data_IF_767178568842
#
_entry.id   IF_767178568842
#
_cell.length_a   1.000
_cell.length_b   1.000
_cell.length_c   1.000
_cell.angle_alpha   90.00
_cell.angle_beta   90.00
_cell.angle_gamma   90.00
#
_symmetry.space_group_name_H-M   'P 1'
#
loop_
_entity.id
_entity.type
_entity.pdbx_description
1 polymer ?
#
# COMPACT_ATOMS: atom_id res chain seq x y z
N UNK A 1 -23.23 -22.53 16.84
CA UNK A 1 -22.56 -21.92 18.14
C UNK A 1 -21.03 -21.24 17.69
N UNK A 2 -21.93 -19.84 17.86
CA UNK A 2 -20.23 -19.26 17.79
C UNK A 2 -19.96 -18.58 18.93
N UNK A 3 -18.68 -19.15 19.27
CA UNK A 3 -17.76 -18.90 19.76
C UNK A 3 -16.91 -16.98 19.83
N UNK A 4 -17.82 -16.42 20.13
CA UNK A 4 -17.06 -14.66 20.37
C UNK A 4 -15.98 -14.94 21.24
N UNK A 5 -14.68 -14.64 20.52
CA UNK A 5 -13.18 -14.31 21.13
C UNK A 5 -13.12 -12.79 21.48
N UNK A 6 -13.77 -13.10 22.78
CA UNK A 6 -13.49 -11.51 23.83
C UNK A 6 -12.27 -11.80 24.47
N UNK A 7 -10.79 -11.15 24.03
CA UNK A 7 -10.37 -10.84 24.56
C UNK A 7 -10.30 -9.52 25.48
N UNK A 8 -10.47 -9.82 26.37
CA UNK A 8 -10.41 -9.10 27.85
C UNK A 8 -9.06 -8.55 28.02
N UNK A 9 -9.03 -7.37 28.02
CA UNK A 9 -7.64 -6.80 28.97
C UNK A 9 -7.38 -5.40 28.24
N UNK A 10 -8.24 -4.27 28.16
CA UNK A 10 -7.78 -2.64 27.92
C UNK A 10 -7.29 -2.54 29.17
N UNK A 11 -6.06 -2.29 29.31
CA UNK A 11 -5.11 -1.66 30.33
C UNK A 11 -5.11 0.27 29.39
N UNK A 12 -5.33 0.65 30.20
CA UNK A 12 -5.38 2.05 29.54
C UNK A 12 -3.57 2.59 30.04
N UNK A 13 -2.96 2.78 29.05
CA UNK A 13 -1.57 3.27 29.36
C UNK A 13 -1.72 5.03 28.94
N UNK A 14 -0.82 5.60 29.25
CA UNK A 14 -0.59 6.81 28.72
C UNK A 14 0.05 6.83 27.13
N UNK A 15 -1.00 7.77 26.61
CA UNK A 15 -1.17 8.39 25.44
C UNK A 15 -0.24 8.70 25.02
N UNK A 16 0.83 9.27 25.55
CA UNK A 16 1.97 10.29 25.39
C UNK A 16 3.65 9.57 25.44
N UNK A 17 4.26 8.13 25.33
CA UNK A 17 5.18 7.54 24.79
C UNK A 17 4.98 6.94 23.59
N UNK A 18 5.84 6.86 23.14
CA UNK A 18 5.73 6.53 21.15
C UNK A 18 6.10 4.53 22.13
N UNK A 19 5.40 4.16 21.24
CA UNK A 19 5.45 2.41 21.17
C UNK A 19 6.43 1.92 20.50
N UNK A 20 8.04 2.05 21.45
CA UNK A 20 9.32 1.01 20.73
C UNK A 20 9.04 0.69 19.50
N UNK A 21 9.61 0.65 18.01
CA UNK A 21 8.75 0.14 16.96
C UNK A 21 9.37 -1.51 17.08
N UNK A 22 10.37 -1.76 17.94
CA UNK A 22 11.20 -2.66 18.18
C UNK A 22 10.47 -3.51 19.25
N UNK A 23 9.52 -3.33 19.76
CA UNK A 23 8.55 -3.56 20.87
C UNK A 23 7.46 -3.83 20.46
N UNK A 24 7.25 -4.13 19.06
CA UNK A 24 5.70 -4.81 18.30
C UNK A 24 5.79 -6.19 19.82
N UNK A 25 5.87 -5.97 21.04
CA UNK A 25 5.29 -6.77 21.49
C UNK A 25 3.56 -6.88 21.75
N UNK A 26 3.69 -8.01 20.39
CA UNK A 26 2.05 -8.43 20.15
C UNK A 26 2.13 -8.79 18.68
N UNK A 27 2.91 -9.22 17.89
CA UNK A 27 2.67 -10.13 17.07
C UNK A 27 2.16 -11.75 17.38
N UNK A 28 1.79 -12.46 16.34
CA UNK A 28 1.38 -13.45 16.18
C UNK A 28 2.21 -14.64 16.08
N UNK A 29 2.08 -15.69 16.91
CA UNK A 29 2.78 -16.67 16.53
C UNK A 29 2.41 -17.63 15.32
N UNK A 30 3.49 -18.34 14.70
CA UNK A 30 2.56 -19.33 14.53
C UNK A 30 2.00 -20.79 14.57
N UNK A 31 2.74 -20.69 16.11
CA UNK A 31 1.71 -21.66 16.87
C UNK A 31 -0.01 -21.13 17.41
N UNK A 32 0.13 -19.76 17.79
CA UNK A 32 -1.10 -19.12 17.64
C UNK A 32 -1.77 -19.49 16.76
N UNK A 33 -1.23 -19.29 15.47
CA UNK A 33 -1.85 -18.97 14.45
C UNK A 33 -2.37 -20.45 13.68
N UNK A 34 -1.85 -21.49 14.25
CA UNK A 34 -2.16 -23.11 13.89
C UNK A 34 -3.16 -23.46 15.27
N UNK A 35 -2.82 -23.03 16.24
CA UNK A 35 -4.08 -23.52 17.36
C UNK A 35 -5.39 -23.15 16.88
N UNK A 36 -5.39 -21.81 16.30
CA UNK A 36 -7.04 -20.72 16.64
C UNK A 36 -7.29 -21.25 14.92
N UNK A 37 -6.77 -21.45 14.09
CA UNK A 37 -7.24 -21.92 12.87
C UNK A 37 -7.16 -23.42 12.20
N UNK A 38 -6.72 -24.39 12.91
CA UNK A 38 -6.49 -25.37 12.77
C UNK A 38 -5.58 -26.12 11.47
N UNK A 39 -4.51 -25.32 11.44
CA UNK A 39 -3.61 -25.15 10.39
C UNK A 39 -2.29 -26.22 10.91
N UNK A 40 -1.80 -27.20 10.16
CA UNK A 40 -0.84 -27.83 10.18
C UNK A 40 0.37 -26.96 10.27
N UNK A 41 1.50 -26.97 11.35
CA UNK A 41 2.70 -26.72 12.33
C UNK A 41 3.27 -26.43 10.82
N UNK A 42 3.82 -27.73 10.35
CA UNK A 42 4.73 -28.38 9.54
C UNK A 42 4.42 -27.34 8.10
N UNK A 43 3.38 -27.22 7.68
CA UNK A 43 3.06 -26.44 6.22
C UNK A 43 3.20 -24.84 7.02
N UNK A 44 2.71 -24.55 8.12
CA UNK A 44 3.23 -23.32 7.85
C UNK A 44 4.63 -22.93 8.05
N UNK A 45 5.16 -23.57 8.59
CA UNK A 45 6.67 -23.67 8.73
C UNK A 45 7.46 -23.57 7.35
N UNK A 46 6.77 -24.38 6.35
CA UNK A 46 7.61 -24.48 5.37
C UNK A 46 7.15 -23.59 4.24
N UNK A 47 6.21 -22.54 4.72
CA UNK A 47 5.41 -21.43 3.79
C UNK A 47 6.23 -20.62 4.34
N UNK A 48 6.73 -20.51 5.71
CA UNK A 48 7.20 -18.97 6.38
C UNK A 48 9.13 -19.10 6.15
N UNK A 49 9.28 -20.53 6.18
CA UNK A 49 10.79 -20.25 5.70
C UNK A 49 11.10 -19.69 4.45
N UNK A 50 10.18 -19.53 3.34
CA UNK A 50 9.97 -19.49 1.94
C UNK A 50 10.04 -17.61 1.93
N UNK A 51 8.68 -17.65 3.03
CA UNK A 51 8.08 -16.32 2.69
C UNK A 51 7.75 -15.79 4.17
N UNK A 52 8.40 -15.10 5.18
CA UNK A 52 8.23 -14.57 6.19
C UNK A 52 6.82 -14.34 6.68
N UNK A 53 6.19 -14.85 8.04
CA UNK A 53 5.13 -14.13 8.39
C UNK A 53 5.47 -12.90 9.31
N UNK A 54 4.39 -12.06 9.47
CA UNK A 54 4.18 -10.99 11.03
C UNK A 54 3.16 -10.71 10.98
N UNK A 55 2.33 -10.86 11.65
CA UNK A 55 1.16 -9.95 11.87
C UNK A 55 0.81 -9.25 13.35
N UNK A 56 0.53 -8.12 12.88
CA UNK A 56 0.24 -7.16 14.61
C UNK A 56 -1.09 -7.80 15.20
N UNK A 57 -1.34 -7.58 16.36
CA UNK A 57 -1.54 -8.34 17.19
C UNK A 57 -3.73 -7.64 16.50
N UNK A 58 -3.23 -5.94 16.83
CA UNK A 58 -4.80 -5.37 16.04
C UNK A 58 -5.11 -6.01 14.77
N UNK A 59 -4.15 -6.16 13.67
CA UNK A 59 -4.72 -6.54 12.17
C UNK A 59 -5.26 -8.05 12.53
N UNK A 60 -4.41 -8.81 13.28
CA UNK A 60 -5.47 -10.34 13.88
C UNK A 60 -6.29 -10.10 14.31
N UNK A 61 -6.37 -9.67 14.97
CA UNK A 61 -7.97 -8.87 15.59
C UNK A 61 -9.52 -8.81 14.76
N UNK A 62 -8.81 -8.32 13.35
CA UNK A 62 -10.25 -7.86 12.77
C UNK A 62 -10.50 -9.27 11.83
N UNK A 63 -10.18 -10.37 12.07
CA UNK A 63 -10.52 -11.98 11.33
C UNK A 63 -11.48 -12.09 11.87
N UNK A 64 -12.72 -12.23 11.48
CA UNK A 64 -13.75 -12.50 11.66
C UNK A 64 -13.91 -14.32 11.52
N UNK A 65 -13.75 -14.61 10.36
CA UNK A 65 -13.82 -16.09 10.42
C UNK A 65 -12.34 -16.43 9.06
N UNK A 66 -12.55 -17.75 9.14
CA UNK A 66 -11.20 -18.45 8.36
C UNK A 66 -11.66 -18.25 7.02
N UNK A 67 -10.21 -17.44 5.82
CA UNK A 67 -10.64 -17.22 4.88
C UNK A 67 -10.99 -15.91 4.40
N UNK A 68 -11.68 -15.17 5.44
CA UNK A 68 -12.47 -13.67 5.28
C UNK A 68 -11.11 -12.79 4.13
N UNK A 69 -11.91 -12.07 4.02
CA UNK A 69 -10.44 -10.96 3.23
C UNK A 69 -9.81 -10.36 4.24
N UNK A 70 -9.42 -9.91 5.51
CA UNK A 70 -8.33 -9.94 6.36
C UNK A 70 -7.67 -11.16 6.55
N UNK A 71 -8.36 -12.70 6.67
CA UNK A 71 -7.68 -13.83 7.00
C UNK A 71 -6.55 -13.88 5.99
N UNK A 72 -7.18 -13.67 4.52
CA UNK A 72 -6.08 -13.70 3.10
C UNK A 72 -5.04 -13.07 3.31
N UNK A 73 -5.10 -11.89 3.46
CA UNK A 73 -4.20 -10.94 3.51
C UNK A 73 -3.00 -10.88 4.18
N UNK A 74 -3.64 -11.60 5.52
CA UNK A 74 -2.38 -11.98 6.43
C UNK A 74 -1.83 -13.08 6.58
N UNK A 75 -2.73 -14.19 7.06
CA UNK A 75 -2.37 -16.02 6.82
C UNK A 75 -1.34 -16.69 5.77
N UNK A 76 -0.47 -17.01 6.27
CA UNK A 76 0.18 -17.85 4.85
C UNK A 76 -0.67 -19.79 4.48
N UNK A 77 -0.28 -19.45 3.36
CA UNK A 77 -1.46 -20.23 2.47
C UNK A 77 -0.63 -21.19 1.70
N UNK A 78 -0.35 -22.50 1.60
CA UNK A 78 0.17 -23.28 0.74
C UNK A 78 0.00 -23.06 -0.67
N UNK A 79 -0.98 -22.27 -0.92
CA UNK A 79 -0.58 -21.59 -2.65
C UNK A 79 0.14 -20.81 -3.14
N UNK A 80 1.02 -20.41 -1.90
CA UNK A 80 1.99 -19.54 -2.10
C UNK A 80 3.13 -20.51 -2.60
N UNK A 81 3.29 -21.21 -1.94
CA UNK A 81 4.68 -22.37 -2.16
C UNK A 81 4.36 -23.44 -3.36
N UNK A 82 3.12 -22.97 -4.02
CA UNK A 82 2.68 -23.84 -4.94
C UNK A 82 2.79 -23.25 -6.16
N UNK A 83 2.55 -22.21 -5.77
CA UNK A 83 3.11 -21.24 -6.78
C UNK A 83 3.85 -21.24 -8.34
N UNK A 84 3.58 -21.76 -9.37
CA UNK A 84 4.50 -22.19 -10.75
C UNK A 84 4.79 -20.52 -11.45
N UNK A 85 3.42 -19.88 -11.26
CA UNK A 85 3.36 -18.79 -12.08
C UNK A 85 3.91 -17.46 -11.42
N UNK A 86 4.66 -16.44 -12.34
CA UNK A 86 4.90 -15.14 -11.80
C UNK A 86 6.88 -15.00 -11.45
N UNK A 87 7.10 -13.82 -11.47
CA UNK A 87 8.01 -13.51 -11.78
C UNK A 87 8.61 -13.02 -10.28
N UNK A 88 9.93 -13.34 -9.47
CA UNK A 88 10.44 -12.60 -8.32
C UNK A 88 10.67 -11.21 -8.48
N UNK A 89 10.58 -10.65 -9.20
CA UNK A 89 10.69 -8.94 -9.59
C UNK A 89 9.78 -8.38 -10.50
N UNK A 90 8.80 -8.62 -10.85
CA UNK A 90 8.23 -8.64 -12.32
C UNK A 90 7.73 -7.22 -12.76
N UNK A 91 8.37 -5.95 -11.58
CA UNK A 91 8.73 -4.77 -12.02
C UNK A 91 9.95 -4.12 -12.12
N UNK A 92 11.03 -5.29 -12.07
CA UNK A 92 12.55 -4.92 -12.58
C UNK A 92 12.41 -3.73 -11.62
N UNK A 93 12.56 -3.77 -10.15
CA UNK A 93 12.71 -2.64 -9.56
C UNK A 93 14.76 -3.10 -8.97
N UNK A 94 14.88 -4.00 -9.25
CA UNK A 94 16.35 -4.23 -8.50
C UNK A 94 17.18 -4.38 -9.89
N UNK A 95 16.79 -4.61 -11.75
CA UNK A 95 17.10 -3.93 -12.69
C UNK A 95 17.99 -2.57 -12.75
N UNK A 96 18.99 -2.49 -13.06
CA UNK A 96 19.93 -1.07 -13.13
C UNK A 96 19.48 -1.01 -14.68
N UNK A 97 18.08 -0.38 -14.56
CA UNK A 97 17.14 0.10 -16.24
C UNK A 97 18.34 1.91 -16.20
N UNK A 98 18.70 1.97 -15.13
CA UNK A 98 19.66 3.13 -15.20
C UNK A 98 20.54 2.74 -14.79
N UNK A 99 22.33 2.80 -15.05
CA UNK A 99 23.38 2.63 -14.63
C UNK A 99 23.78 3.95 -13.62
N UNK A 100 24.34 3.25 -12.58
CA UNK A 100 25.21 3.98 -11.59
C UNK A 100 23.69 3.69 -10.50
N UNK A 101 22.30 3.92 -10.73
CA UNK A 101 21.56 4.14 -9.48
C UNK A 101 21.76 3.06 -8.33
N UNK A 102 21.48 3.59 -6.78
CA UNK A 102 22.12 2.67 -5.83
C UNK A 102 21.33 2.04 -5.48
N UNK A 103 21.50 0.64 -4.96
CA UNK A 103 20.56 -0.26 -4.23
C UNK A 103 19.08 0.09 -4.04
N UNK A 104 19.03 1.17 -3.30
CA UNK A 104 18.07 1.89 -2.28
C UNK A 104 16.89 2.56 -3.48
N UNK A 105 17.50 2.85 -4.56
CA UNK A 105 16.66 3.86 -5.75
C UNK A 105 16.21 2.61 -6.43
N UNK A 106 14.65 3.09 -6.33
CA UNK A 106 14.28 2.59 -8.31
C UNK A 106 13.77 4.10 -8.48
N UNK A 107 14.55 4.75 -9.79
CA UNK A 107 14.40 5.05 -10.41
C UNK A 107 13.89 5.11 -12.01
N UNK A 108 12.72 5.10 -12.21
CA UNK A 108 11.74 4.77 -13.63
C UNK A 108 11.13 5.65 -14.41
N UNK A 109 11.23 7.01 -13.59
CA UNK A 109 10.38 8.31 -14.39
C UNK A 109 11.09 8.88 -14.46
N UNK A 110 11.14 10.40 -15.23
CA UNK A 110 12.52 11.22 -15.30
C UNK A 110 12.43 11.99 -13.90
N UNK A 111 10.97 12.83 -13.16
CA UNK A 111 10.83 13.42 -12.08
C UNK A 111 10.91 13.07 -10.87
N UNK A 112 10.88 11.49 -10.87
CA UNK A 112 10.95 10.65 -9.55
C UNK A 112 11.45 9.51 -9.29
N UNK A 113 11.70 9.20 -7.83
CA UNK A 113 12.52 8.34 -7.24
C UNK A 113 11.57 7.57 -5.91
N UNK A 114 11.71 6.52 -6.01
CA UNK A 114 11.36 5.76 -5.02
C UNK A 114 12.93 5.21 -3.83
N UNK A 115 12.62 5.52 -2.79
CA UNK A 115 13.70 5.39 -1.64
C UNK A 115 13.26 4.77 -0.72
N UNK A 116 14.13 3.59 -1.03
CA UNK A 116 13.43 2.04 0.46
C UNK A 116 14.75 2.45 1.20
N UNK A 117 13.67 2.98 2.73
CA UNK A 117 14.32 3.14 3.48
C UNK A 117 14.49 2.56 4.77
N UNK A 118 13.57 1.30 4.64
CA UNK A 118 12.83 0.11 5.46
C UNK A 118 13.32 -1.11 5.01
N UNK A 119 12.92 -2.27 5.55
CA UNK A 119 12.46 -3.74 5.02
C UNK A 119 12.13 -4.38 6.09
N UNK A 120 11.18 -3.80 6.81
CA UNK A 120 10.39 -4.14 8.02
C UNK A 120 8.93 -4.05 8.01
N UNK A 121 7.94 -4.01 8.48
CA UNK A 121 6.38 -3.83 7.97
C UNK A 121 6.08 -4.58 9.46
N UNK A 122 5.18 -3.58 9.99
CA UNK A 122 4.12 -4.08 11.18
C UNK A 122 3.42 -5.62 10.65
N UNK A 123 3.42 -5.99 9.32
CA UNK A 123 2.25 -6.96 8.83
C UNK A 123 3.08 -7.38 7.46
N UNK A 124 3.40 -8.42 7.21
CA UNK A 124 3.53 -8.76 5.57
C UNK A 124 3.00 -9.41 4.94
N UNK A 125 2.06 -8.27 4.06
CA UNK A 125 0.70 -8.78 2.97
C UNK A 125 1.66 -9.80 2.28
N UNK A 126 0.64 -11.03 2.17
CA UNK A 126 0.55 -11.92 1.47
C UNK A 126 1.19 -11.75 -0.27
N UNK A 127 0.23 -11.00 -0.66
CA UNK A 127 0.40 -10.30 -1.88
C UNK A 127 1.52 -9.27 -2.14
N UNK A 128 2.35 -8.96 -1.28
CA UNK A 128 3.26 -7.86 -1.49
C UNK A 128 4.73 -8.54 -2.31
N UNK A 129 4.34 -7.73 -3.50
CA UNK A 129 5.37 -7.31 -4.37
C UNK A 129 7.44 -7.37 -4.13
N UNK A 130 7.35 -7.28 -2.96
CA UNK A 130 8.56 -7.08 -2.20
C UNK A 130 8.70 -8.20 -0.95
N UNK A 131 8.09 -9.40 -1.39
CA UNK A 131 7.99 -10.43 -0.32
C UNK A 131 9.16 -11.12 -0.15
N UNK A 132 9.76 -11.14 -1.27
CA UNK A 132 11.81 -11.31 -1.11
C UNK A 132 12.47 -11.11 -0.51
N UNK A 133 12.50 -9.77 0.39
CA UNK A 133 13.18 -8.56 0.62
C UNK A 133 12.55 -8.44 1.98
N UNK A 134 11.15 -8.56 2.22
CA UNK A 134 10.99 -7.76 3.36
C UNK A 134 10.84 -8.57 4.54
N UNK A 135 11.64 -8.25 6.12
CA UNK A 135 11.91 -9.27 6.85
C UNK A 135 13.28 -9.58 6.33
N UNK A 136 13.92 -10.26 5.37
CA UNK A 136 15.26 -10.80 5.54
C UNK A 136 15.97 -9.59 6.66
N UNK A 137 16.92 -10.11 7.51
CA UNK A 137 17.75 -9.20 8.19
C UNK A 137 18.95 -8.55 7.31
N UNK A 138 19.21 -9.65 6.53
CA UNK A 138 20.43 -9.21 5.32
C UNK A 138 19.90 -8.07 4.12
N UNK A 139 18.97 -7.52 4.28
CA UNK A 139 18.54 -6.89 3.26
C UNK A 139 18.05 -5.76 4.04
N UNK A 140 18.52 -5.39 5.32
CA UNK A 140 17.98 -4.00 6.27
C UNK A 140 18.67 -3.37 5.88
N UNK A 141 18.77 -1.92 4.95
CA UNK A 141 19.22 -0.58 4.95
C UNK A 141 20.44 -0.22 5.59
N UNK A 142 21.85 0.25 5.21
CA UNK A 142 22.95 0.68 6.23
C UNK A 142 22.67 2.24 5.76
N UNK A 143 23.14 2.68 7.11
CA UNK A 143 23.38 3.90 6.84
C UNK A 143 24.30 4.36 5.42
N UNK A 144 25.31 3.89 5.43
CA UNK A 144 26.43 4.21 4.30
C UNK A 144 25.65 3.98 2.80
N UNK A 145 24.72 3.24 2.60
CA UNK A 145 23.80 2.91 1.00
C UNK A 145 22.31 4.04 1.14
N UNK A 146 22.29 4.22 2.17
CA UNK A 146 21.12 5.64 2.66
C UNK A 146 22.01 6.63 2.29
N UNK A 147 23.01 6.74 2.24
CA UNK A 147 24.02 8.52 2.13
C UNK A 147 24.59 8.04 0.64
N UNK A 148 24.58 6.87 0.02
CA UNK A 148 24.64 7.17 -1.38
C UNK A 148 23.69 7.27 -2.29
N UNK A 149 22.25 6.71 -1.87
CA UNK A 149 20.91 7.14 -2.05
C UNK A 149 20.82 8.88 -2.11
N UNK A 150 21.24 9.16 -0.94
CA UNK A 150 20.81 10.24 -0.72
C UNK A 150 22.23 11.69 -1.56
N UNK A 151 23.22 11.35 -2.32
CA UNK A 151 23.88 11.53 -2.83
C UNK A 151 23.41 11.49 -4.66
N UNK A 152 22.98 10.44 -5.13
CA UNK A 152 21.91 10.05 -5.86
C UNK A 152 21.02 11.41 -6.27
N UNK A 153 20.04 11.27 -5.35
CA UNK A 153 19.13 12.56 -5.40
C UNK A 153 19.90 13.72 -5.41
N UNK A 154 20.65 14.10 -4.76
CA UNK A 154 21.33 15.43 -4.57
C UNK A 154 21.59 15.85 -6.13
N UNK A 155 22.53 14.51 -6.90
CA UNK A 155 23.41 15.05 -8.43
C UNK A 155 21.64 14.80 -9.27
N UNK A 156 20.80 14.50 -9.25
CA UNK A 156 20.02 14.43 -10.04
C UNK A 156 19.48 15.33 -9.92
N UNK A 157 19.25 16.61 -11.09
CA UNK A 157 18.18 17.56 -10.61
C UNK A 157 16.78 17.14 -11.06
N UNK A 158 16.40 16.75 -11.61
CA UNK A 158 15.70 16.21 -12.49
C UNK A 158 14.43 15.48 -11.31
N UNK A 159 14.63 15.10 -10.49
CA UNK A 159 14.27 14.28 -9.37
C UNK A 159 13.42 14.86 -8.24
N UNK A 160 12.39 15.69 -8.63
CA UNK A 160 11.61 16.68 -7.80
C UNK A 160 10.52 15.87 -6.65
N UNK A 161 10.06 14.63 -6.81
CA UNK A 161 9.26 13.74 -6.34
C UNK A 161 10.07 12.93 -5.82
N UNK A 162 10.20 12.79 -4.25
CA UNK A 162 10.66 11.45 -3.89
C UNK A 162 9.84 10.56 -2.42
N UNK A 163 9.58 9.41 -3.01
CA UNK A 163 8.97 8.22 -2.03
C UNK A 163 9.66 7.29 -1.08
N UNK A 164 9.57 8.24 0.14
CA UNK A 164 10.09 7.02 1.08
C UNK A 164 9.13 6.25 1.35
N UNK A 165 9.86 5.15 1.22
CA UNK A 165 9.35 3.79 0.76
C UNK A 165 10.31 1.95 1.79
N UNK A 166 10.23 1.18 0.66
CA UNK A 166 10.44 0.02 1.50
C UNK A 166 9.73 -1.16 1.46
N UNK A 167 10.20 -1.97 3.03
CA UNK A 167 8.87 -2.19 4.24
C UNK A 167 8.25 -0.96 4.39
N UNK A 168 8.21 -0.99 5.68
CA UNK A 168 7.35 0.05 6.10
C UNK A 168 7.70 1.46 6.76
N UNK A 169 8.22 2.88 6.39
CA UNK A 169 8.72 3.75 6.96
C UNK A 169 8.20 4.32 8.08
N UNK A 170 7.63 3.63 8.69
CA UNK A 170 6.69 4.67 9.90
C UNK A 170 7.14 3.09 10.71
N UNK A 171 7.83 2.05 10.21
CA UNK A 171 8.57 1.04 11.31
C UNK A 171 9.78 1.49 12.00
N UNK A 172 10.53 2.88 11.33
CA UNK A 172 11.47 2.63 11.86
C UNK A 172 11.17 3.78 13.12
N UNK A 173 12.34 4.01 14.32
CA UNK A 173 12.50 4.79 15.02
C UNK A 173 12.32 6.23 14.46
N UNK A 174 11.29 6.92 15.67
CA UNK A 174 11.42 8.26 15.06
C UNK A 174 12.38 9.40 14.21
N UNK A 175 13.49 9.17 15.49
CA UNK A 175 14.35 9.92 15.56
C UNK A 175 15.28 9.64 13.68
N UNK A 176 15.64 8.38 13.76
CA UNK A 176 15.60 8.00 12.38
C UNK A 176 14.90 7.92 10.97
N UNK A 177 13.87 7.84 11.16
CA UNK A 177 12.86 8.49 10.36
C UNK A 177 12.92 10.05 10.04
N UNK A 178 12.89 10.55 10.63
CA UNK A 178 13.09 12.42 10.74
C UNK A 178 14.70 12.49 10.09
N UNK A 179 15.52 11.98 10.95
CA UNK A 179 17.11 12.07 10.47
C UNK A 179 16.52 11.88 8.65
N UNK A 180 16.57 10.76 8.11
CA UNK A 180 16.56 10.08 6.44
C UNK A 180 15.15 11.68 5.92
N UNK A 181 14.45 11.67 6.86
CA UNK A 181 13.36 13.00 5.94
C UNK A 181 14.03 14.43 5.59
N UNK A 182 14.57 14.86 7.04
CA UNK A 182 15.15 15.91 6.98
C UNK A 182 16.41 16.21 5.85
N UNK A 183 16.76 15.23 5.35
CA UNK A 183 18.02 14.62 4.74
C UNK A 183 17.33 14.77 2.80
N UNK A 184 16.51 14.00 3.23
CA UNK A 184 15.56 14.83 1.81
C UNK A 184 15.22 16.10 1.14
N UNK A 185 13.94 16.37 2.81
CA UNK A 185 13.59 17.52 2.74
C UNK A 185 14.58 18.80 1.65
N UNK A 186 16.07 19.24 3.09
CA UNK A 186 16.87 19.80 2.38
C UNK A 186 17.12 19.68 1.17
N UNK A 187 17.23 18.86 0.36
CA UNK A 187 17.55 18.42 -1.07
C UNK A 187 16.03 19.20 -2.09
N UNK A 188 14.87 18.20 -1.40
CA UNK A 188 13.80 18.64 -2.80
C UNK A 188 13.43 19.81 -2.32
N UNK A 189 13.38 20.51 -1.29
CA UNK A 189 12.61 22.09 -1.10
C UNK A 189 13.52 23.08 -1.87
N UNK A 190 14.61 22.85 -2.47
CA UNK A 190 15.28 23.61 -3.23
C UNK A 190 14.72 23.38 -4.70
N UNK A 191 13.66 22.45 -4.61
CA UNK A 191 13.54 22.07 -6.22
C UNK A 191 12.31 22.64 -6.43
N UNK A 192 12.43 23.43 -8.02
CA UNK A 192 10.65 23.73 -8.18
C UNK A 192 9.87 22.91 -8.29
N UNK A 193 8.43 23.17 -7.56
CA UNK A 193 7.35 21.96 -6.98
C UNK A 193 8.06 21.12 -6.48
N UNK A 194 9.10 20.67 -5.57
CA UNK A 194 9.38 19.87 -4.74
C UNK A 194 8.38 18.83 -4.01
N UNK A 195 8.67 17.60 -3.96
CA UNK A 195 7.11 17.04 -2.55
C UNK A 195 8.16 15.49 -2.30
N UNK A 196 7.66 15.84 -1.68
CA UNK A 196 8.30 14.11 -0.09
C UNK A 196 7.10 13.62 -0.38
N UNK A 197 7.04 12.11 -0.83
CA UNK A 197 5.67 10.80 -0.12
C UNK A 197 6.28 9.73 1.08
N UNK A 198 5.35 9.51 1.55
CA UNK A 198 5.54 8.55 2.33
C UNK A 198 4.68 6.79 1.48
N UNK A 199 5.06 6.22 1.85
CA UNK A 199 3.66 5.10 1.16
C UNK A 199 4.13 3.89 2.35
N UNK A 200 2.81 4.01 3.00
CA UNK A 200 2.98 3.25 4.63
C UNK A 200 1.60 2.51 4.57
N UNK A 201 1.17 1.14 5.28
CA UNK A 201 0.33 0.47 5.49
C UNK A 201 0.04 1.04 6.86
N UNK A 202 0.89 1.49 8.32
CA UNK A 202 0.53 1.50 9.59
C UNK A 202 -0.49 2.14 9.67
N UNK A 203 -1.17 2.74 9.21
CA UNK A 203 -2.74 3.41 9.33
C UNK A 203 -4.16 2.34 9.45
N UNK A 204 -3.39 1.05 8.51
CA UNK A 204 -4.30 0.37 8.23
C UNK A 204 -4.03 -0.51 9.23
N UNK A 205 -2.21 -1.32 9.54
CA UNK A 205 -2.22 -2.78 10.27
C UNK A 205 -1.93 -2.45 11.70
N UNK A 206 -1.45 -0.90 11.62
CA UNK A 206 -0.95 -1.09 13.43
C UNK A 206 -1.19 0.82 13.72
N UNK A 207 -2.10 1.05 13.51
CA UNK A 207 -2.88 2.67 13.68
C UNK A 207 -2.37 3.53 14.93
N UNK A 208 -2.02 2.50 15.88
CA UNK A 208 -1.45 3.00 16.91
C UNK A 208 -0.09 3.92 17.61
N UNK A 209 0.40 3.08 15.95
CA UNK A 209 1.68 3.50 15.57
C UNK A 209 1.93 5.24 15.35
N UNK A 210 0.31 5.84 15.09
CA UNK A 210 0.22 7.17 14.93
C UNK A 210 -0.41 8.07 16.23
N UNK A 211 1.19 8.64 16.12
CA UNK A 211 1.10 9.33 17.57
C UNK A 211 1.05 10.73 17.48
N UNK A 212 0.97 11.35 18.51
CA UNK A 212 0.89 13.05 18.58
C UNK A 212 2.43 13.72 17.99
N UNK A 213 3.12 13.14 18.46
CA UNK A 213 4.92 13.20 18.28
C UNK A 213 4.88 13.09 17.33
N UNK A 214 4.71 11.68 16.27
CA UNK A 214 4.95 11.46 14.86
C UNK A 214 4.27 12.65 13.74
N UNK A 215 3.13 13.18 14.30
CA UNK A 215 2.30 14.11 13.28
C UNK A 215 2.78 15.52 13.71
N UNK A 216 3.19 15.64 14.31
CA UNK A 216 4.22 17.04 14.58
C UNK A 216 5.38 17.38 14.04
N UNK A 217 6.01 15.79 14.52
CA UNK A 217 7.59 15.97 13.42
C UNK A 217 7.20 15.65 12.15
N UNK A 218 6.27 15.24 11.40
CA UNK A 218 5.98 15.10 9.99
C UNK A 218 5.54 16.38 9.35
N UNK A 219 4.42 17.14 10.27
CA UNK A 219 4.15 17.92 9.51
C UNK A 219 5.29 19.35 9.20
N UNK A 220 6.34 18.96 9.96
CA UNK A 220 7.95 19.99 9.62
C UNK A 220 7.91 19.87 8.09
N UNK A 221 7.78 19.04 7.23
CA UNK A 221 8.40 18.87 6.46
C UNK A 221 7.54 18.52 4.97
N UNK A 222 6.63 20.26 5.21
CA UNK A 222 5.96 20.20 3.90
C UNK A 222 6.42 21.28 2.76
N UNK A 223 5.95 20.29 1.56
CA UNK A 223 4.68 19.77 0.91
C UNK A 223 4.92 17.92 1.24
N UNK A 224 4.06 17.32 2.12
CA UNK A 224 4.36 15.92 2.51
C UNK A 224 3.08 15.25 2.02
N UNK A 225 3.05 14.21 1.50
CA UNK A 225 1.98 13.28 1.22
C UNK A 225 2.11 12.04 1.56
N UNK A 226 0.67 11.45 2.22
CA UNK A 226 1.05 10.09 2.59
C UNK A 226 0.21 9.28 1.58
N UNK A 227 0.58 8.23 1.03
CA UNK A 227 -0.08 7.01 0.28
C UNK A 227 -0.05 5.80 1.67
N UNK A 228 -1.21 5.53 1.75
CA UNK A 228 -1.75 4.51 2.80
C UNK A 228 -2.34 3.56 1.76
N UNK A 229 -2.78 2.03 2.80
CA UNK A 229 -2.56 0.91 1.48
C UNK A 229 -3.93 0.63 2.67
N UNK A 230 -5.17 0.39 1.89
CA UNK A 230 -6.42 -0.13 2.43
C UNK A 230 -6.81 -1.17 1.38
N UNK A 231 -7.69 -2.05 1.64
CA UNK A 231 -7.66 -3.48 0.47
C UNK A 231 -9.56 -3.54 0.82
N UNK A 232 -9.91 -3.84 1.96
CA UNK A 232 -11.13 -4.06 2.56
C UNK A 232 -12.20 -2.94 3.38
N UNK A 233 -13.01 -3.47 3.31
CA UNK A 233 -14.38 -2.32 4.24
C UNK A 233 -13.89 -2.38 5.82
N UNK A 234 -13.46 -4.11 6.01
CA UNK A 234 -13.43 -4.22 7.36
C UNK A 234 -11.83 -3.64 8.09
N UNK A 235 -11.22 -2.90 7.65
CA UNK A 235 -9.90 -2.41 7.57
C UNK A 235 -9.87 -1.05 8.30
N UNK A 236 -11.40 -0.36 8.04
CA UNK A 236 -12.12 0.73 8.24
C UNK A 236 -12.74 0.56 9.77
N UNK A 237 -11.72 0.72 10.62
CA UNK A 237 -12.50 0.62 12.16
C UNK A 237 -12.06 2.46 13.06
N UNK A 238 -12.39 2.39 13.95
CA UNK A 238 -12.20 3.43 15.03
C UNK A 238 -10.77 3.75 15.04
N UNK A 239 -9.93 3.26 15.29
CA UNK A 239 -8.63 3.14 15.65
C UNK A 239 -7.93 3.30 14.39
N UNK A 240 -8.49 3.24 13.13
CA UNK A 240 -7.50 3.18 11.83
C UNK A 240 -8.09 4.93 11.45
N UNK A 241 -9.76 5.00 11.91
CA UNK A 241 -10.55 6.39 11.40
C UNK A 241 -9.48 7.10 12.45
N UNK A 242 -8.69 7.14 13.68
CA UNK A 242 -8.41 8.04 14.67
C UNK A 242 -6.70 8.19 13.74
N UNK A 243 -6.06 7.38 13.23
CA UNK A 243 -4.93 7.37 12.89
C UNK A 243 -4.77 8.31 12.10
N UNK A 244 -5.87 8.17 11.19
CA UNK A 244 -5.93 9.10 9.65
C UNK A 244 -6.05 10.35 9.75
N UNK A 245 -7.33 10.28 10.66
CA UNK A 245 -8.16 11.66 11.23
C UNK A 245 -6.47 12.76 11.60
N UNK A 246 -5.77 11.93 12.49
CA UNK A 246 -4.57 13.00 12.98
C UNK A 246 -3.62 13.11 12.06
N UNK A 247 -3.20 12.46 11.15
CA UNK A 247 -2.63 12.76 10.11
C UNK A 247 -3.31 13.74 9.08
N UNK A 248 -4.52 13.99 8.78
CA UNK A 248 -4.93 14.72 8.34
C UNK A 248 -5.23 16.39 8.77
N UNK A 249 -5.74 16.16 10.19
CA UNK A 249 -5.31 17.26 11.28
C UNK A 249 -4.08 18.13 11.31
N UNK A 250 -3.01 16.87 11.07
CA UNK A 250 -1.40 18.13 10.74
C UNK A 250 -1.36 18.37 9.34
N UNK A 251 -2.07 18.51 8.64
CA UNK A 251 -2.28 19.13 7.27
C UNK A 251 -1.61 17.99 6.17
N UNK A 252 -1.80 16.87 6.17
CA UNK A 252 -0.75 15.81 5.29
C UNK A 252 -2.24 15.07 4.47
N UNK A 253 -1.85 15.73 3.13
CA UNK A 253 -2.96 14.67 2.07
C UNK A 253 -2.56 13.67 2.11
N UNK A 254 -3.67 12.62 1.75
CA UNK A 254 -3.77 10.99 2.11
C UNK A 254 -3.95 10.77 0.81
N UNK A 255 -3.85 9.78 -0.06
CA UNK A 255 -3.95 9.11 -1.08
C UNK A 255 -4.13 7.40 -0.51
N UNK A 256 -5.02 6.63 -0.96
CA UNK A 256 -5.09 5.00 -1.02
C UNK A 256 -4.77 4.35 -2.02
N UNK A 257 -3.60 3.55 -1.69
CA UNK A 257 -3.56 2.77 -3.03
C UNK A 257 -4.09 0.88 -2.56
N UNK A 258 -5.13 0.58 -3.02
CA UNK A 258 -5.70 -0.52 -3.21
C UNK A 258 -5.48 -1.47 -4.14
N UNK A 259 -5.02 -3.00 -3.77
CA UNK A 259 -4.97 -4.23 -4.74
C UNK A 259 -6.31 -4.37 -4.96
N UNK A 260 -6.15 -5.10 -6.26
CA UNK A 260 -7.78 -5.41 -6.76
C UNK A 260 -6.63 -7.30 -5.91
N UNK A 261 -7.73 -7.73 -5.58
CA UNK A 261 -7.14 -9.18 -4.93
C UNK A 261 -8.16 -10.49 -4.58
N UNK A 262 -8.22 -11.49 -5.30
CA UNK A 262 -9.62 -12.50 -5.51
C UNK A 262 -9.51 -12.91 -4.26
N UNK A 263 -11.04 -12.94 -3.57
CA UNK A 263 -11.28 -13.42 -2.65
C UNK A 263 -11.20 -12.41 -1.51
N UNK A 264 -11.60 -10.83 -1.64
CA UNK A 264 -10.67 -10.07 -0.63
C UNK A 264 -11.83 -8.87 -0.70
N UNK A 265 -11.49 -8.37 -1.86
CA UNK A 265 -12.40 -7.23 -2.50
C UNK A 265 -12.90 -7.00 -4.27
N UNK A 266 -12.87 -8.10 -4.58
CA UNK A 266 -12.99 -8.52 -6.04
C UNK A 266 -14.61 -8.87 -6.73
N UNK A 267 -15.37 -7.85 -5.66
CA UNK A 267 -16.85 -7.86 -6.10
C UNK A 267 -17.34 -5.74 -6.06
N UNK A 268 -18.20 -5.89 -7.05
CA UNK A 268 -18.13 -4.45 -6.71
C UNK A 268 -19.04 -3.38 -5.57
N UNK A 269 -19.64 -4.67 -4.45
CA UNK A 269 -20.49 -3.56 -3.33
C UNK A 269 -19.06 -3.89 -2.14
N UNK A 270 -18.21 -4.61 -1.97
CA UNK A 270 -16.98 -4.68 -0.80
C UNK A 270 -16.11 -3.68 -1.87
N UNK A 271 -15.95 -3.37 -2.98
CA UNK A 271 -14.94 -1.86 -3.71
C UNK A 271 -15.75 -0.64 -3.32
N UNK A 272 -16.73 -0.97 -3.83
CA UNK A 272 -17.79 0.98 -3.39
C UNK A 272 -17.73 1.32 -1.81
N UNK A 273 -18.37 -0.01 -1.16
CA UNK A 273 -18.11 0.33 0.59
C UNK A 273 -16.36 0.63 1.14
N UNK A 274 -15.41 -0.17 0.47
CA UNK A 274 -13.91 0.62 0.86
C UNK A 274 -13.65 1.88 0.12
N UNK A 275 -13.96 2.46 -0.87
CA UNK A 275 -13.73 3.47 -1.54
C UNK A 275 -14.59 4.62 -0.40
N UNK A 276 -16.02 4.21 -0.14
CA UNK A 276 -16.99 5.13 0.18
C UNK A 276 -16.38 5.74 1.72
N UNK A 277 -15.68 4.69 2.33
CA UNK A 277 -15.04 4.64 3.85
C UNK A 277 -14.45 5.37 4.23
N UNK A 278 -13.16 4.97 2.68
CA UNK A 278 -11.64 5.89 2.49
C UNK A 278 -12.24 7.40 2.66
N UNK A 279 -13.12 7.76 1.92
CA UNK A 279 -13.42 9.47 1.60
C UNK A 279 -14.04 9.97 3.35
N UNK A 280 -14.68 9.45 3.81
CA UNK A 280 -15.06 9.81 5.13
C UNK A 280 -14.33 9.26 6.35
N UNK A 281 -13.21 9.20 6.13
CA UNK A 281 -12.02 8.96 7.00
C UNK A 281 -10.70 10.17 6.43
N UNK A 282 -11.58 11.05 5.26
CA UNK A 282 -10.53 12.13 4.20
C UNK A 282 -9.04 11.27 3.85
N UNK A 283 -9.01 10.27 3.06
CA UNK A 283 -8.20 9.61 2.97
C UNK A 283 -8.73 9.50 1.14
N UNK A 284 -8.06 9.95 0.02
CA UNK A 284 -8.74 9.57 -1.34
C UNK A 284 -7.98 8.81 -2.06
N UNK A 285 -9.06 7.77 -2.62
CA UNK A 285 -9.09 6.54 -3.69
C UNK A 285 -8.23 7.16 -4.55
N UNK A 286 -6.76 6.68 -4.28
CA UNK A 286 -5.71 7.04 -5.45
C UNK A 286 -5.87 6.00 -6.61
N UNK A 287 -5.22 4.90 -6.01
CA UNK A 287 -5.07 3.61 -7.27
C UNK A 287 -6.25 2.57 -6.89
N UNK A 288 -6.70 1.78 -7.54
CA UNK A 288 -6.35 0.53 -7.49
C UNK A 288 -6.07 -0.14 -8.35
N UNK A 289 -4.76 -0.88 -7.97
CA UNK A 289 -4.18 -1.83 -8.71
C UNK A 289 -4.43 -3.09 -9.16
N UNK A 290 -4.18 -3.14 -10.25
CA UNK A 290 -4.36 -4.86 -10.96
C UNK A 290 -3.13 -5.60 -9.95
N UNK A 291 -3.17 -6.37 -9.20
CA UNK A 291 -2.46 -7.68 -8.82
C UNK A 291 -1.34 -8.05 -9.58
N UNK A 292 -0.09 -7.69 -8.89
CA UNK A 292 1.09 -8.18 -10.36
C UNK A 292 1.73 -9.71 -10.33
N UNK A 293 2.26 -9.72 -11.15
CA UNK A 293 2.26 -11.03 -11.66
C UNK A 293 3.70 -11.78 -10.84
N UNK A 294 3.49 -11.48 -9.70
CA UNK A 294 4.51 -11.82 -8.82
C UNK A 294 4.04 -13.02 -7.79
N UNK A 295 5.23 -13.96 -7.95
CA UNK A 295 5.91 -15.69 -7.84
C UNK A 295 5.11 -15.58 -6.09
N UNK A 296 4.60 -16.35 -5.76
CA UNK A 296 3.51 -17.02 -4.24
C UNK A 296 2.70 -15.93 -4.41
N UNK A 297 2.13 -15.39 -5.60
CA UNK A 297 0.75 -14.17 -4.72
C UNK A 297 -0.47 -14.51 -6.31
N UNK A 298 -0.19 -15.33 -6.87
CA UNK A 298 -1.08 -15.97 -8.36
C UNK A 298 -2.47 -16.32 -8.10
N UNK A 299 -2.40 -16.95 -6.88
CA UNK A 299 -3.55 -17.25 -6.20
C UNK A 299 -4.77 -15.63 -5.83
N UNK A 300 -4.34 -14.62 -5.63
CA UNK A 300 -4.91 -13.60 -5.41
C UNK A 300 -4.94 -12.54 -6.94
N UNK A 301 -4.56 -13.26 -7.88
CA UNK A 301 -4.93 -12.55 -9.15
C UNK A 301 -6.18 -12.27 -9.69
N UNK A 302 -6.73 -11.96 -10.36
CA UNK A 302 -8.21 -11.55 -11.07
C UNK A 302 -8.07 -11.38 -12.30
N UNK A 303 -8.80 -11.82 -13.46
CA UNK A 303 -9.05 -11.32 -14.48
C UNK A 303 -9.27 -9.39 -14.26
N UNK A 304 -8.62 -8.80 -16.01
CA UNK A 304 -8.79 -7.44 -15.83
C UNK A 304 -10.19 -7.11 -16.20
N UNK A 305 -10.85 -7.32 -16.61
CA UNK A 305 -12.14 -7.74 -17.07
C UNK A 305 -12.82 -7.41 -15.59
N UNK A 306 -12.18 -8.14 -14.52
CA UNK A 306 -12.98 -8.01 -13.40
C UNK A 306 -12.70 -6.53 -12.54
N UNK A 307 -11.94 -5.95 -12.78
CA UNK A 307 -11.22 -4.92 -12.46
C UNK A 307 -12.36 -3.60 -13.27
N UNK A 308 -12.05 -3.81 -14.77
CA UNK A 308 -12.90 -3.01 -15.62
C UNK A 308 -14.56 -3.08 -14.64
N UNK A 309 -15.01 -3.92 -14.37
CA UNK A 309 -16.38 -4.36 -14.08
C UNK A 309 -16.61 -3.40 -12.38
N UNK A 310 -15.36 -3.74 -11.71
CA UNK A 310 -15.66 -3.14 -10.32
C UNK A 310 -15.46 -1.48 -10.97
N UNK A 311 -14.65 -1.00 -11.49
CA UNK A 311 -14.14 0.54 -11.79
C UNK A 311 -15.67 1.20 -12.68
N UNK A 312 -16.61 0.20 -13.31
CA UNK A 312 -17.76 1.05 -14.16
C UNK A 312 -18.55 1.09 -12.98
N UNK A 313 -19.11 0.05 -11.99
CA UNK A 313 -19.78 0.30 -10.96
C UNK A 313 -20.08 1.39 -10.07
N UNK A 314 -18.50 1.71 -10.20
CA UNK A 314 -18.23 3.27 -9.09
C UNK A 314 -18.47 4.20 -9.65
N UNK A 315 -17.97 4.31 -11.22
CA UNK A 315 -18.19 5.68 -11.92
C UNK A 315 -20.15 5.87 -12.22
N UNK A 316 -20.41 6.85 -11.72
CA UNK A 316 -21.78 7.23 -11.71
C UNK A 316 -22.83 6.62 -10.74
N UNK A 317 -21.76 5.76 -9.17
CA UNK A 317 -22.56 5.01 -8.67
C UNK A 317 -22.48 5.84 -7.12
N UNK A 318 -21.85 6.45 -7.27
CA UNK A 318 -21.06 7.33 -6.12
C UNK A 318 -20.33 8.64 -6.41
N UNK A 319 -20.15 9.24 -5.54
CA UNK A 319 -19.05 10.47 -5.51
C UNK A 319 -18.02 10.07 -6.31
N UNK A 320 -17.45 11.80 -7.18
CA UNK A 320 -16.07 11.40 -8.18
C UNK A 320 -15.18 11.14 -6.94
N UNK A 321 -14.59 11.59 -5.61
CA UNK A 321 -14.06 11.71 -4.90
C UNK A 321 -13.78 9.99 -4.63
N UNK A 322 -14.52 9.19 -4.87
CA UNK A 322 -14.30 8.08 -4.44
C UNK A 322 -14.09 7.08 -5.34
N UNK A 323 -13.71 7.40 -6.67
CA UNK A 323 -13.35 7.19 -8.21
C UNK A 323 -12.29 7.17 -7.99
N UNK A 324 -11.26 6.07 -8.12
CA UNK A 324 -9.81 6.00 -8.31
C UNK A 324 -9.09 5.79 -9.59
N UNK A 325 -8.08 5.94 -9.77
CA UNK A 325 -7.58 5.33 -11.14
C UNK A 325 -7.31 3.88 -11.06
N UNK A 326 -7.82 3.14 -11.85
CA UNK A 326 -7.34 1.74 -12.21
C UNK A 326 -6.54 1.44 -13.09
N UNK A 327 -5.33 0.89 -12.36
CA UNK A 327 -3.67 0.68 -13.62
C UNK A 327 -3.18 -0.52 -13.12
N UNK A 328 -2.64 -1.17 -14.38
CA UNK A 328 -1.77 -2.18 -14.32
C UNK A 328 -0.35 -1.55 -14.37
N UNK A 329 0.68 -2.03 -13.17
CA UNK A 329 2.20 -1.46 -12.93
C UNK A 329 2.74 -2.89 -14.12
N UNK A 330 2.84 -2.07 -15.54
CA UNK A 330 3.56 -3.14 -16.38
C UNK A 330 4.46 -3.52 -15.76
N UNK A 331 4.46 -5.03 -16.33
CA UNK A 331 5.70 -6.25 -15.82
C UNK A 331 6.91 -5.90 -16.89
N UNK A 332 8.19 -6.07 -16.77
CA UNK A 332 9.51 -5.49 -17.12
C UNK A 332 9.78 -3.69 -17.11
N UNK A 333 9.20 -3.30 -16.12
CA UNK A 333 9.34 -1.73 -15.58
C UNK A 333 8.64 -0.57 -16.36
N UNK A 334 7.66 -1.37 -17.61
CA UNK A 334 6.77 -0.29 -18.08
C UNK A 334 5.69 0.80 -17.48
N UNK A 335 6.07 0.80 -16.14
CA UNK A 335 5.05 2.00 -15.18
C UNK A 335 3.67 1.82 -15.23
N UNK A 336 3.37 2.72 -14.58
CA UNK A 336 2.04 2.31 -14.33
C UNK A 336 0.63 2.71 -15.63
N UNK A 337 0.06 1.91 -16.26
CA UNK A 337 -0.89 2.23 -17.24
C UNK A 337 -2.43 2.22 -17.12
N UNK A 338 -3.14 3.20 -17.10
CA UNK A 338 -4.35 3.37 -16.86
C UNK A 338 -5.50 2.89 -17.44
N UNK A 339 -6.37 2.08 -17.21
CA UNK A 339 -7.36 1.07 -17.71
C UNK A 339 -9.03 1.73 -17.47
N UNK A 340 -9.74 2.15 -18.44
CA UNK A 340 -10.96 2.61 -18.34
C UNK A 340 -11.80 1.70 -18.90
N UNK A 341 -12.76 1.52 -18.57
CA UNK A 341 -13.88 1.23 -19.41
C UNK A 341 -14.31 1.98 -20.88
N UNK A 342 -14.67 1.68 -21.78
CA UNK A 342 -14.58 2.21 -23.05
C UNK A 342 -15.91 3.05 -23.50
N UNK A 343 -15.73 4.59 -22.88
CA UNK A 343 -16.52 5.57 -22.65
C UNK A 343 -16.76 6.47 -23.76
N UNK A 344 -15.76 6.57 -24.38
CA UNK A 344 -15.21 6.85 -25.91
C UNK A 344 -15.86 5.70 -26.79
N UNK A 345 -16.77 6.17 -27.69
CA UNK A 345 -17.07 5.29 -28.64
C UNK A 345 -16.73 5.75 -30.11
N UNK A 346 -16.69 6.57 -30.56
CA UNK A 346 -16.26 7.44 -31.63
C UNK A 346 -15.72 8.74 -31.46
N UNK A 347 -15.02 9.32 -32.41
CA UNK A 347 -14.30 10.43 -32.38
C UNK A 347 -14.00 11.09 -34.13
N UNK A 348 -14.47 12.03 -34.40
CA UNK A 348 -13.84 12.35 -35.90
C UNK A 348 -14.05 14.08 -35.44
N UNK A 349 -13.79 14.84 -36.45
CA UNK A 349 -13.45 16.37 -36.57
C UNK A 349 -14.50 16.80 -36.47
N UNK A 350 -15.73 16.91 -36.44
CA UNK A 350 -17.26 17.87 -35.89
C UNK A 350 -17.81 16.78 -34.88
N UNK A 351 -17.57 16.05 -34.44
CA UNK A 351 -18.05 15.48 -32.59
C UNK A 351 -17.37 14.06 -32.42
N UNK A 352 -18.04 13.55 -31.37
CA UNK A 352 -17.59 12.87 -30.27
C UNK A 352 -18.40 11.90 -29.70
N UNK A 353 -18.75 10.82 -30.09
CA UNK A 353 -19.90 9.64 -29.90
C UNK A 353 -19.54 9.46 -28.12
N UNK A 354 -19.93 9.62 -27.40
CA UNK A 354 -20.00 9.04 -25.62
C UNK A 354 -20.85 8.41 -25.47
N UNK A 355 -20.36 7.32 -24.42
CA UNK A 355 -21.54 6.47 -23.45
C UNK A 355 -21.27 6.47 -22.14
N UNK A 356 -22.61 7.20 -21.55
CA UNK A 356 -22.35 7.44 -19.69
C UNK A 356 -22.16 6.06 -19.52
N UNK A 357 -22.66 6.30 -18.03
CA UNK A 357 -22.45 4.86 -16.77
C UNK A 357 -23.85 4.20 -16.90
N UNK A 358 -25.14 4.79 -17.49
CA UNK A 358 -26.23 4.18 -17.81
C UNK A 358 -26.34 2.92 -19.44
N UNK A 359 -25.08 2.79 -19.81
CA UNK A 359 -24.73 2.79 -21.48
C UNK A 359 -25.55 3.62 -22.56
N UNK A 360 -25.97 4.83 -22.11
CA UNK A 360 -26.80 5.60 -22.74
C UNK A 360 -25.71 6.57 -23.51
N UNK A 361 -26.02 6.61 -24.67
CA UNK A 361 -24.66 7.22 -25.87
C UNK A 361 -25.52 9.21 -25.88
N UNK A 362 -24.15 9.59 -26.26
CA UNK A 362 -24.22 11.39 -26.11
C UNK A 362 -23.32 11.59 -27.45
N UNK A 363 -23.70 12.90 -27.87
CA UNK A 363 -22.76 13.27 -28.82
C UNK A 363 -22.04 14.96 -28.56
N UNK A 364 -21.00 15.31 -28.05
CA UNK A 364 -20.50 16.22 -28.13
C UNK A 364 -20.08 16.81 -29.39
N UNK A 365 -20.22 18.09 -29.69
CA UNK A 365 -19.81 18.70 -31.31
C UNK A 365 -18.55 19.43 -30.76
N UNK A 366 -17.55 19.33 -31.34
CA UNK A 366 -16.08 19.59 -31.64
C UNK A 366 -15.88 21.17 -32.19
N UNK A 367 -15.14 21.98 -31.56
CA UNK A 367 -15.03 23.86 -32.00
C UNK A 367 -14.76 23.51 -34.00
N UNK A 368 -15.08 24.30 -34.62
CA UNK A 368 -14.26 24.28 -36.03
C UNK A 368 -12.59 24.60 -35.70
#
# INVERSE_FOLDING_TARGET
MNQIITLAGRQEKNDDEPPDPSAISGNISLDEISKIFGLPKASLKQICDKYPARISKYYFSLIKEKGDGIYKQCIPSEAEILDTFGEEDPLREESKIIEGVPSLITHRYPDRALFRISNSCAMYCRFCTRKRKVGDPNKKPTWKEIEKALSYIQKHSEIRDVILSGGDPFMLPDELLEKILKEVYLIISKRENGIIRIGTRVPCVFPQRITSNLCAMLKRYHPLYINTHFNHPAEITPESRKACGMLADAGIPMGNQTVLLKGVNDNPETMKKLMQGLVSMRVKPYYIYQCDPIKGANHFRTKVEKGLEIYKSLRGHTSGLCVPNFVIDAPGGGGKIPLLPGYLQTIDDKKVVLKNYENKLFEYIQPD
#
